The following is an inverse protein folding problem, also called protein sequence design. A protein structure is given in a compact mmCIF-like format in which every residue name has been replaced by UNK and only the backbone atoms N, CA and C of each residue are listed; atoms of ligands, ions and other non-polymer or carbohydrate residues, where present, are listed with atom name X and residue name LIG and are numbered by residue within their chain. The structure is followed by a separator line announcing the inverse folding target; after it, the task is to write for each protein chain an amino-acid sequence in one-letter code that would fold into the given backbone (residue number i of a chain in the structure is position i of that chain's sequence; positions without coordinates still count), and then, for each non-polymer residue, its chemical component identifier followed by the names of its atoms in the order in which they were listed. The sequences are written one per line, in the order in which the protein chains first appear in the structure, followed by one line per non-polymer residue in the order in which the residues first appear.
data_IF_434484138996
#
_entry.id   IF_434484138996
#
_cell.length_a   1.000
_cell.length_b   1.000
_cell.length_c   1.000
_cell.angle_alpha   90.00
_cell.angle_beta   90.00
_cell.angle_gamma   90.00
#
_symmetry.space_group_name_H-M   'P 1'
#
loop_
_entity.id
_entity.type
_entity.pdbx_description
1 polymer ?
#
# COMPACT_ATOMS: atom_id res chain seq x y z
N UNK A 1 -6.50 -21.70 -5.76
CA UNK A 1 -7.15 -20.76 -5.28
C UNK A 1 -6.80 -19.47 -5.39
N UNK A 2 -7.29 -18.32 -5.80
CA UNK A 2 -6.89 -16.61 -5.68
C UNK A 2 -7.28 -16.72 -4.65
N UNK A 3 -6.04 -15.58 -3.73
CA UNK A 3 -5.72 -15.14 -2.53
C UNK A 3 -6.80 -14.41 -1.75
N UNK A 4 -6.54 -13.95 -0.56
CA UNK A 4 -7.71 -13.32 0.00
C UNK A 4 -7.87 -11.80 -0.44
N UNK A 5 -7.00 -11.01 -0.59
CA UNK A 5 -7.43 -9.71 -1.22
C UNK A 5 -7.45 -9.45 -2.47
N UNK A 6 -6.17 -10.12 -3.52
CA UNK A 6 -6.15 -9.57 -4.68
C UNK A 6 -7.39 -10.63 -5.45
N UNK A 7 -7.82 -11.41 -4.94
CA UNK A 7 -8.27 -12.66 -5.63
C UNK A 7 -9.66 -12.86 -5.68
N UNK A 8 -10.43 -11.61 -4.21
CA UNK A 8 -11.61 -11.15 -4.48
C UNK A 8 -11.97 -10.36 -5.84
N UNK A 9 -10.96 -9.78 -6.64
CA UNK A 9 -10.98 -9.13 -8.06
C UNK A 9 -10.80 -9.68 -8.88
N UNK A 10 -10.50 -11.14 -8.54
CA UNK A 10 -10.11 -11.22 -10.45
C UNK A 10 -11.50 -11.86 -11.28
N UNK A 11 -12.51 -11.27 -11.35
CA UNK A 11 -13.02 -11.01 -12.31
C UNK A 11 -13.64 -9.63 -12.61
N UNK A 12 -13.08 -9.04 -12.25
CA UNK A 12 -13.31 -7.31 -12.39
C UNK A 12 -12.58 -6.84 -13.68
N UNK A 13 -12.90 -5.73 -13.97
CA UNK A 13 -12.41 -4.92 -14.90
C UNK A 13 -11.62 -3.76 -14.37
N UNK A 14 -9.85 -4.29 -13.99
CA UNK A 14 -9.12 -3.49 -13.14
C UNK A 14 -8.00 -2.41 -13.99
N UNK A 15 -7.64 -1.58 -13.65
CA UNK A 15 -6.98 -0.59 -14.28
C UNK A 15 -5.85 0.04 -12.46
N UNK A 16 -4.56 0.27 -13.59
CA UNK A 16 -3.90 0.91 -12.25
C UNK A 16 -3.82 2.25 -12.80
N UNK A 17 -3.38 3.07 -10.90
CA UNK A 17 -3.72 4.16 -11.20
C UNK A 17 -2.96 4.95 -10.19
N UNK A 18 -1.43 5.81 -11.03
CA UNK A 18 -0.45 6.24 -10.03
C UNK A 18 -0.82 6.75 -8.99
N UNK A 19 -0.55 7.37 -7.63
CA UNK A 19 -0.50 8.28 -6.78
C UNK A 19 0.51 8.67 -6.15
N UNK A 20 0.31 9.72 -5.88
CA UNK A 20 1.99 10.58 -5.18
C UNK A 20 2.16 9.43 -4.04
N UNK A 21 3.59 9.65 -4.04
CA UNK A 21 4.29 8.32 -2.99
C UNK A 21 4.03 8.76 -1.28
N UNK A 22 3.69 10.37 -1.10
CA UNK A 22 3.12 10.84 0.07
C UNK A 22 1.91 10.30 0.34
N UNK A 23 1.14 9.43 -0.38
CA UNK A 23 -0.78 8.86 -0.04
C UNK A 23 -0.06 7.50 0.75
N UNK A 24 1.21 6.69 0.70
CA UNK A 24 1.14 5.81 1.42
C UNK A 24 2.58 5.62 1.81
N UNK A 25 2.70 6.18 3.12
CA UNK A 25 4.15 5.97 4.05
C UNK A 25 3.72 4.39 5.11
N UNK A 26 4.81 3.56 4.40
CA UNK A 26 4.28 2.31 5.25
C UNK A 26 5.36 2.23 6.35
N UNK A 27 5.62 1.10 7.35
CA UNK A 27 5.98 1.21 8.35
C UNK A 27 6.70 -0.42 8.53
N UNK A 28 7.53 -0.75 8.16
CA UNK A 28 7.92 -2.10 7.69
C UNK A 28 9.09 -2.56 8.67
N UNK A 29 9.69 -1.89 9.29
CA UNK A 29 10.96 -1.76 10.38
C UNK A 29 10.77 -0.89 11.30
N UNK A 30 11.66 -0.75 12.79
CA UNK A 30 11.45 -0.06 13.50
C UNK A 30 11.91 1.59 12.80
N UNK A 31 13.32 1.86 12.39
CA UNK A 31 13.77 2.53 11.15
C UNK A 31 12.85 3.35 10.64
N UNK A 32 11.74 2.82 10.31
CA UNK A 32 10.82 3.58 9.40
C UNK A 32 9.58 4.61 9.95
N UNK A 33 10.01 4.34 11.49
CA UNK A 33 9.16 5.54 12.18
C UNK A 33 10.14 6.27 12.58
N UNK A 34 11.11 6.42 12.35
CA UNK A 34 12.50 7.64 12.49
C UNK A 34 11.89 8.43 11.66
N UNK A 35 10.81 8.18 10.26
CA UNK A 35 11.01 8.90 8.75
C UNK A 35 10.05 10.39 9.44
N UNK A 36 10.65 11.28 8.89
CA UNK A 36 9.35 13.10 9.16
C UNK A 36 8.01 12.63 9.09
N UNK A 37 7.54 11.77 8.16
CA UNK A 37 6.35 11.67 7.79
C UNK A 37 5.67 10.57 9.36
N UNK A 38 6.47 10.61 9.83
CA UNK A 38 5.95 9.80 11.24
C UNK A 38 6.27 10.61 12.40
N UNK A 39 6.97 11.14 12.43
CA UNK A 39 7.38 12.66 13.61
C UNK A 39 6.71 13.48 14.10
N UNK A 40 6.04 14.41 15.14
CA UNK A 40 5.61 15.25 15.18
C UNK A 40 6.62 16.28 14.66
#
# INVERSE_FOLDING_TARGET
LPGLWNGAMAYWNTIFVEVPSSTFNPVKTVNDLLKPAHRE
#
